data_IF_280853509122
#
_entry.id   IF_280853509122
#
_cell.length_a   1.000
_cell.length_b   1.000
_cell.length_c   1.000
_cell.angle_alpha   90.00
_cell.angle_beta   90.00
_cell.angle_gamma   90.00
#
_symmetry.space_group_name_H-M   'P 1'
#
loop_
_entity.id
_entity.type
_entity.pdbx_description
1 polymer ?
#
# COMPACT_ATOMS: atom_id res chain seq x y z
N UNK A 1 -6.42 30.04 -9.19
CA UNK A 1 -6.13 29.13 -7.75
C UNK A 1 -7.24 28.64 -7.58
N UNK A 2 -6.60 27.31 -7.30
CA UNK A 2 -7.64 26.10 -7.43
C UNK A 2 -8.27 26.37 -5.54
N UNK A 3 -9.82 26.13 -5.66
CA UNK A 3 -10.42 26.31 -4.30
C UNK A 3 -10.52 24.93 -3.44
N UNK A 4 -9.96 24.30 -4.19
CA UNK A 4 -10.70 22.93 -3.35
C UNK A 4 -9.57 22.50 -2.02
N UNK A 5 -10.42 22.20 -1.31
CA UNK A 5 -9.52 21.79 0.02
C UNK A 5 -9.31 19.75 0.23
N UNK A 6 -7.95 20.23 0.64
CA UNK A 6 -7.61 18.39 0.84
C UNK A 6 -6.94 18.20 2.14
N UNK A 7 -6.97 16.89 2.81
CA UNK A 7 -6.84 16.31 3.78
C UNK A 7 -5.55 15.48 3.14
N UNK A 8 -4.62 15.49 3.43
CA UNK A 8 -3.65 14.46 3.16
C UNK A 8 -2.99 13.98 4.29
N UNK A 9 -3.05 12.37 4.29
CA UNK A 9 -2.65 11.30 5.42
C UNK A 9 -1.76 10.49 4.61
N UNK A 10 -0.60 10.25 5.49
CA UNK A 10 0.51 9.79 5.11
C UNK A 10 1.38 9.11 5.63
N UNK A 11 2.46 8.61 5.72
CA UNK A 11 3.60 8.12 6.16
C UNK A 11 4.92 8.74 7.10
N UNK A 12 5.43 8.96 8.15
CA UNK A 12 5.96 9.78 8.66
C UNK A 12 7.42 9.56 8.12
N UNK A 13 8.45 10.21 7.69
CA UNK A 13 9.64 9.96 7.82
C UNK A 13 9.98 9.41 6.33
N UNK A 14 9.44 9.31 5.48
CA UNK A 14 9.00 8.98 3.90
C UNK A 14 9.03 9.90 3.13
N UNK A 15 10.27 9.41 2.15
CA UNK A 15 10.44 10.79 0.70
C UNK A 15 9.27 10.51 -0.04
N UNK A 16 8.55 9.30 -0.32
CA UNK A 16 7.68 9.53 -1.41
C UNK A 16 6.23 10.27 -0.55
N UNK A 17 6.32 10.23 0.49
CA UNK A 17 5.35 10.98 1.33
C UNK A 17 5.37 12.23 1.64
N UNK A 18 6.29 12.60 1.66
CA UNK A 18 6.92 13.97 1.50
C UNK A 18 6.78 14.71 0.03
N UNK A 19 7.30 14.10 -1.02
CA UNK A 19 6.98 14.52 -2.23
C UNK A 19 5.67 14.54 -2.84
N UNK A 20 4.90 13.60 -2.61
CA UNK A 20 3.23 13.76 -2.68
C UNK A 20 2.75 15.12 -2.21
N UNK A 21 3.04 15.20 -0.89
CA UNK A 21 2.62 16.33 0.12
C UNK A 21 3.09 17.89 -0.19
N UNK A 22 4.40 17.81 -1.07
CA UNK A 22 4.34 19.04 -1.55
C UNK A 22 3.94 19.52 -2.92
N UNK A 23 3.59 18.47 -3.76
CA UNK A 23 2.61 18.49 -4.74
C UNK A 23 1.26 18.80 -3.86
N UNK A 24 0.48 18.38 -3.60
CA UNK A 24 -0.53 18.65 -2.96
C UNK A 24 -0.42 20.36 -2.66
N UNK A 25 0.16 20.42 -1.74
CA UNK A 25 0.68 22.00 -1.13
C UNK A 25 0.55 22.92 -2.60
N UNK A 26 1.14 22.40 -3.66
CA UNK A 26 1.18 23.34 -4.75
C UNK A 26 -0.08 23.23 -5.70
N UNK A 27 -0.63 22.36 -5.77
CA UNK A 27 -1.92 22.07 -6.60
C UNK A 27 -2.81 22.50 -5.94
N UNK A 28 -3.48 22.36 -4.58
CA UNK A 28 -4.85 22.58 -4.07
C UNK A 28 -4.91 23.84 -2.81
N UNK A 29 -6.29 24.56 -2.88
CA UNK A 29 -6.44 25.64 -2.54
C UNK A 29 -6.15 25.93 -0.85
N UNK A 30 -6.10 24.81 -0.23
CA UNK A 30 -5.85 24.87 1.30
C UNK A 30 -5.42 22.72 1.52
N UNK A 31 -4.51 22.71 2.16
CA UNK A 31 -3.70 21.52 2.35
C UNK A 31 -3.98 21.23 3.99
N UNK A 32 -4.62 20.37 4.66
CA UNK A 32 -4.14 19.93 6.07
C UNK A 32 -3.52 18.46 6.06
N UNK A 33 -2.60 18.15 6.43
CA UNK A 33 -2.06 16.65 6.33
C UNK A 33 -1.50 16.62 7.86
N UNK A 34 -1.74 14.89 7.73
CA UNK A 34 -1.42 14.15 9.40
C UNK A 34 -0.02 13.35 8.65
N UNK A 35 1.00 13.20 9.26
CA UNK A 35 1.94 12.42 8.76
C UNK A 35 2.13 11.09 10.28
N UNK A 36 1.80 10.35 10.05
CA UNK A 36 1.81 9.49 11.23
C UNK A 36 2.93 8.20 11.03
N UNK A 37 3.38 6.90 11.97
CA UNK A 37 4.24 6.15 12.27
C UNK A 37 3.15 4.61 12.32
N UNK A 38 3.14 3.53 12.53
CA UNK A 38 2.52 2.30 12.70
C UNK A 38 2.36 2.64 13.95
N UNK A 39 0.94 2.52 14.53
CA UNK A 39 0.24 2.52 16.08
C UNK A 39 0.21 3.79 16.74
N UNK A 40 0.29 4.57 15.38
CA UNK A 40 -0.01 6.14 16.43
C UNK A 40 -1.69 6.41 16.38
N UNK A 41 -2.40 7.05 17.22
CA UNK A 41 -3.77 6.74 16.98
C UNK A 41 -3.77 8.24 15.74
N UNK A 42 -5.20 8.10 15.29
CA UNK A 42 -5.78 9.61 14.18
C UNK A 42 -6.07 10.90 15.46
N UNK A 43 -5.56 11.75 14.99
CA UNK A 43 -5.35 13.06 15.83
C UNK A 43 -6.78 13.73 15.93
N UNK A 44 -7.69 13.73 17.42
CA UNK A 44 -9.30 14.25 17.14
C UNK A 44 -9.37 15.22 16.45
N UNK A 45 -8.71 16.19 15.57
CA UNK A 45 -8.86 17.88 15.17
C UNK A 45 -8.79 17.07 13.42
N UNK A 46 -7.85 15.70 13.10
CA UNK A 46 -7.95 15.20 11.83
C UNK A 46 -9.26 14.19 11.76
N UNK A 47 -9.78 13.67 12.62
CA UNK A 47 -10.89 12.64 12.51
C UNK A 47 -12.06 13.72 12.57
N UNK A 48 -12.10 15.09 12.85
CA UNK A 48 -13.26 16.01 12.89
C UNK A 48 -13.02 16.87 11.06
N UNK A 49 -12.16 16.59 10.43
CA UNK A 49 -12.54 17.33 9.15
C UNK A 49 -12.93 17.47 8.30
N UNK A 50 -13.43 18.51 7.79
CA UNK A 50 -14.21 18.50 6.78
C UNK A 50 -14.00 19.02 5.60
N UNK A 51 -14.41 18.71 4.14
CA UNK A 51 -13.77 19.33 2.86
C UNK A 51 -13.87 18.57 1.81
N UNK A 52 -13.17 18.40 0.44
CA UNK A 52 -13.29 18.12 -0.85
C UNK A 52 -12.59 17.21 -0.92
N UNK A 53 -11.80 16.60 -0.82
CA UNK A 53 -11.23 15.70 -0.87
C UNK A 53 -9.85 15.27 0.43
N UNK A 54 -9.67 13.90 0.52
CA UNK A 54 -8.86 13.18 1.18
C UNK A 54 -7.84 12.20 0.39
N UNK A 55 -6.63 12.28 0.35
CA UNK A 55 -5.72 11.85 -0.32
C UNK A 55 -4.67 10.67 0.83
N UNK A 56 -4.83 9.04 0.59
CA UNK A 56 -4.33 8.35 1.66
C UNK A 56 -3.13 7.85 1.20
N UNK A 57 -2.01 8.20 1.07
CA UNK A 57 -0.64 7.38 0.84
C UNK A 57 0.40 7.07 1.61
N UNK A 58 0.55 5.94 1.51
CA UNK A 58 1.37 5.34 2.00
C UNK A 58 0.87 5.43 4.33
N UNK A 59 -0.43 5.71 4.13
CA UNK A 59 -0.74 5.76 5.60
C UNK A 59 -1.02 4.42 6.51
N UNK A 60 -0.82 4.92 7.74
CA UNK A 60 -0.64 3.41 8.73
C UNK A 60 -2.07 3.62 9.09
N UNK A 61 -3.23 4.61 8.61
CA UNK A 61 -4.48 4.63 9.61
C UNK A 61 -5.37 3.89 8.80
N UNK A 62 -6.76 3.17 9.32
CA UNK A 62 -7.88 3.58 8.41
C UNK A 62 -8.91 3.94 9.16
N UNK A 63 -9.41 4.57 7.88
CA UNK A 63 -10.05 5.79 8.25
C UNK A 63 -11.25 5.87 8.08
N UNK A 64 -12.07 6.54 9.29
CA UNK A 64 -13.17 5.91 9.67
C UNK A 64 -14.37 6.12 9.04
N UNK A 65 -15.09 5.65 8.89
CA UNK A 65 -16.36 5.66 7.98
C UNK A 65 -17.21 7.24 8.39
N UNK A 66 -17.04 7.85 9.86
CA UNK A 66 -17.72 9.03 9.88
C UNK A 66 -17.05 10.46 9.63
N UNK A 67 -15.43 10.40 9.01
CA UNK A 67 -14.34 11.17 8.35
C UNK A 67 -15.20 10.87 7.10
N UNK A 68 -15.13 9.40 6.00
CA UNK A 68 -15.10 9.44 5.11
C UNK A 68 -16.59 10.13 4.52
N UNK A 69 -17.69 9.98 5.46
CA UNK A 69 -18.95 10.62 5.22
C UNK A 69 -19.19 12.39 5.22
N UNK A 70 -17.72 13.01 5.20
CA UNK A 70 -17.92 14.32 5.73
C UNK A 70 -16.96 14.83 4.13
N UNK A 71 -16.46 13.92 3.73
CA UNK A 71 -15.87 14.61 2.13
C UNK A 71 -16.88 14.54 1.19
N UNK A 72 -16.92 16.13 0.71
CA UNK A 72 -17.73 16.61 -0.51
C UNK A 72 -17.61 15.89 -1.51
N UNK A 73 -16.11 15.63 -2.07
CA UNK A 73 -15.83 15.39 -3.56
C UNK A 73 -15.52 13.41 -3.71
N UNK A 74 -14.25 13.32 -3.05
CA UNK A 74 -13.59 12.16 -2.99
C UNK A 74 -12.70 11.84 -1.85
N UNK A 75 -12.67 10.62 -1.20
CA UNK A 75 -11.61 10.02 -0.52
C UNK A 75 -11.11 9.16 -1.46
N UNK A 76 -9.55 9.14 -1.43
CA UNK A 76 -8.83 8.36 -2.33
C UNK A 76 -7.81 7.43 -1.54
N UNK A 77 -7.39 6.15 -1.95
CA UNK A 77 -6.12 5.46 -1.52
C UNK A 77 -5.27 5.36 -2.76
N UNK A 78 -4.12 5.22 -2.27
CA UNK A 78 -3.00 4.49 -3.27
C UNK A 78 -2.32 3.90 -2.61
N UNK A 79 -3.46 2.32 -2.91
CA UNK A 79 -2.97 0.87 -2.62
C UNK A 79 -1.25 1.13 -3.21
N UNK A 80 -0.04 -0.14 -2.72
CA UNK A 80 1.17 -0.38 -3.09
C UNK A 80 1.26 -1.34 -3.19
N UNK A 81 0.01 -2.15 -4.80
CA UNK A 81 -0.21 -3.35 -4.76
C UNK A 81 -1.46 -2.89 -6.14
N UNK A 82 -1.37 -4.29 -7.05
CA UNK A 82 -2.52 -4.46 -8.17
C UNK A 82 -3.76 -5.03 -7.39
N UNK A 83 -4.95 -4.99 -8.10
CA UNK A 83 -6.29 -5.34 -7.76
C UNK A 83 -6.25 -6.95 -6.95
N UNK A 84 -4.95 -7.45 -7.24
CA UNK A 84 -4.98 -9.55 -7.21
C UNK A 84 -4.23 -9.26 -5.40
N UNK A 85 -4.13 -8.33 -4.85
CA UNK A 85 -3.36 -8.16 -3.84
C UNK A 85 -3.21 -7.03 -2.89
N UNK A 86 -5.07 -7.35 -2.34
CA UNK A 86 -5.62 -6.22 -1.27
C UNK A 86 -4.99 -6.99 0.29
N UNK A 87 -4.56 -5.62 1.02
CA UNK A 87 -4.24 -5.63 2.51
C UNK A 87 -3.14 -5.68 2.66
N UNK A 88 -2.75 -6.78 3.71
CA UNK A 88 -1.36 -6.61 4.02
C UNK A 88 -0.57 -7.57 3.03
N UNK A 89 1.13 -7.24 3.55
CA UNK A 89 1.97 -7.95 2.78
C UNK A 89 1.64 -8.12 1.00
N UNK A 90 0.97 -7.69 0.10
CA UNK A 90 0.57 -7.74 -0.56
C UNK A 90 1.80 -8.05 -1.83
N UNK A 91 2.87 -7.52 -1.67
CA UNK A 91 4.21 -7.52 -2.50
C UNK A 91 5.01 -9.16 -2.57
N UNK A 92 4.75 -9.30 -0.92
CA UNK A 92 5.17 -10.67 -0.76
C UNK A 92 4.32 -11.72 -1.22
N UNK A 93 3.09 -11.88 -1.03
CA UNK A 93 1.94 -12.71 -1.95
C UNK A 93 2.17 -12.50 -3.36
N UNK A 94 2.39 -11.58 -3.88
CA UNK A 94 2.69 -11.35 -5.35
C UNK A 94 3.48 -12.44 -5.79
N UNK A 95 5.33 -12.14 -5.20
CA UNK A 95 6.25 -13.09 -5.24
C UNK A 95 6.12 -14.56 -4.65
N UNK A 96 5.14 -14.77 -3.82
CA UNK A 96 5.02 -16.27 -3.39
C UNK A 96 4.06 -16.87 -3.98
N UNK A 97 3.27 -16.23 -4.98
CA UNK A 97 2.44 -16.53 -5.86
C UNK A 97 3.18 -16.93 -6.84
N UNK A 98 4.59 -16.59 -6.90
CA UNK A 98 5.32 -16.23 -8.62
C UNK A 98 4.10 -15.11 -9.89
N UNK A 99 3.40 -14.36 -9.33
CA UNK A 99 3.04 -13.91 -10.09
C UNK A 99 3.93 -12.69 -11.16
N UNK A 100 3.42 -12.73 -12.50
CA UNK A 100 4.12 -12.22 -13.66
C UNK A 100 3.51 -10.62 -14.18
N UNK A 101 2.63 -10.56 -13.27
CA UNK A 101 2.53 -8.99 -13.35
C UNK A 101 2.06 -8.12 -12.25
N UNK A 102 2.16 -7.08 -11.68
CA UNK A 102 2.05 -6.45 -10.49
C UNK A 102 2.21 -5.04 -10.48
N UNK A 103 1.65 -4.31 -9.41
CA UNK A 103 1.42 -2.68 -9.70
C UNK A 103 0.97 -2.14 -8.45
N UNK A 104 0.26 -1.23 -9.22
CA UNK A 104 -0.33 -0.27 -7.70
C UNK A 104 -1.73 0.33 -7.90
N UNK A 105 -2.85 0.38 -7.28
CA UNK A 105 -3.84 0.94 -7.37
C UNK A 105 -4.20 1.81 -7.18
N UNK A 106 -4.75 2.87 -7.32
CA UNK A 106 -5.71 4.21 -6.70
C UNK A 106 -7.31 3.36 -6.77
N UNK A 107 -8.33 4.09 -5.22
CA UNK A 107 -9.42 3.44 -5.21
C UNK A 107 -10.03 4.10 -4.72
N UNK A 108 -10.86 4.74 -4.43
CA UNK A 108 -12.46 5.02 -4.07
C UNK A 108 -12.14 4.25 -2.38
N UNK A 109 -11.90 5.46 -1.19
CA UNK A 109 -12.22 4.67 0.27
C UNK A 109 -13.43 4.30 0.63
N UNK A 110 -13.49 2.94 1.29
CA UNK A 110 -14.66 1.97 1.64
C UNK A 110 -14.58 2.23 3.13
N UNK A 111 -15.84 1.66 3.53
CA UNK A 111 -15.34 1.75 5.22
C UNK A 111 -14.44 -0.02 5.63
N UNK A 112 -14.54 -0.99 4.77
CA UNK A 112 -13.39 -1.95 4.80
C UNK A 112 -12.18 -1.33 3.63
N UNK A 113 -11.50 -1.74 4.36
CA UNK A 113 -9.64 -1.76 3.40
C UNK A 113 -9.89 -2.56 2.04
N UNK A 114 -9.31 -1.61 1.35
CA UNK A 114 -8.70 -2.01 -0.09
C UNK A 114 -10.17 -2.67 -0.81
N UNK A 115 -11.51 -2.13 -0.44
CA UNK A 115 -13.00 -2.82 -1.46
C UNK A 115 -13.45 -1.57 -1.95
N UNK A 116 -13.37 -0.36 -2.16
CA UNK A 116 -13.78 0.81 -2.73
C UNK A 116 -13.55 0.30 -3.92
N UNK A 117 -14.66 1.55 -5.35
CA UNK A 117 -14.41 1.31 -6.39
C UNK A 117 -13.10 1.78 -6.84
N UNK A 118 -12.31 1.36 -7.95
CA UNK A 118 -10.89 1.16 -8.75
C UNK A 118 -11.05 2.66 -9.32
N UNK A 119 -10.51 3.34 -9.14
CA UNK A 119 -10.09 4.87 -10.43
C UNK A 119 -8.85 3.98 -11.43
N UNK A 120 -8.26 3.98 -11.08
CA UNK A 120 -6.76 3.80 -12.14
C UNK A 120 -6.04 2.83 -11.22
N UNK A 121 -5.13 1.86 -12.18
CA UNK A 121 -4.20 0.71 -11.80
C UNK A 121 -3.10 0.94 -12.57
N UNK A 122 -1.96 0.94 -12.43
CA UNK A 122 -0.59 0.88 -12.93
C UNK A 122 0.34 -0.37 -12.84
N UNK A 123 0.55 -1.07 -14.17
CA UNK A 123 0.69 -2.06 -13.77
C UNK A 123 2.11 -2.11 -14.65
N UNK A 124 2.86 -3.32 -13.84
CA UNK A 124 3.86 -3.74 -14.37
C UNK A 124 4.80 -5.06 -14.17
N UNK A 125 5.84 -5.65 -15.08
CA UNK A 125 5.92 -7.16 -14.78
C UNK A 125 6.85 -7.19 -13.86
N UNK A 126 6.63 -8.78 -13.23
CA UNK A 126 7.65 -9.54 -12.40
C UNK A 126 8.56 -10.21 -12.48
N UNK A 127 9.97 -9.96 -12.26
CA UNK A 127 10.73 -10.63 -13.34
C UNK A 127 11.16 -11.73 -12.15
N UNK A 128 11.64 -12.73 -12.47
CA UNK A 128 12.84 -14.13 -12.13
C UNK A 128 13.30 -13.82 -10.80
N UNK A 129 14.22 -12.78 -11.07
CA UNK A 129 14.90 -12.05 -10.17
C UNK A 129 14.66 -11.30 -8.98
N UNK A 130 13.14 -11.20 -9.04
CA UNK A 130 12.52 -10.12 -8.16
C UNK A 130 12.86 -10.83 -6.65
N UNK A 131 13.27 -9.98 -5.85
CA UNK A 131 12.89 -10.11 -4.39
C UNK A 131 11.97 -8.95 -3.83
N UNK A 132 11.68 -9.02 -2.65
CA UNK A 132 10.62 -8.16 -1.88
C UNK A 132 11.61 -6.21 -2.31
N UNK A 133 12.31 -6.01 -2.17
CA UNK A 133 13.23 -4.65 -2.48
C UNK A 133 12.91 -4.23 -3.59
N UNK A 134 13.63 -5.11 -4.71
CA UNK A 134 13.45 -4.64 -5.94
C UNK A 134 11.83 -4.52 -6.51
N UNK A 135 10.72 -5.42 -6.23
CA UNK A 135 9.48 -5.33 -6.21
C UNK A 135 9.20 -4.15 -5.35
N UNK A 136 9.26 -4.20 -4.63
CA UNK A 136 8.73 -2.63 -3.81
C UNK A 136 9.32 -1.42 -4.50
N UNK A 137 10.42 -1.25 -4.75
CA UNK A 137 10.89 -0.30 -5.24
C UNK A 137 9.97 0.23 -6.50
N UNK A 138 10.23 -0.93 -7.20
CA UNK A 138 9.15 -0.33 -8.36
C UNK A 138 7.68 -0.21 -8.74
N UNK A 139 7.26 -0.55 -7.53
CA UNK A 139 5.87 -0.23 -7.10
C UNK A 139 5.81 0.99 -6.40
N UNK A 140 6.81 1.75 -5.88
CA UNK A 140 6.42 2.92 -5.42
C UNK A 140 6.77 4.14 -6.49
N UNK A 141 7.81 3.84 -7.55
CA UNK A 141 7.65 4.60 -8.78
C UNK A 141 7.03 4.53 -9.66
N UNK A 142 5.92 3.50 -9.58
CA UNK A 142 4.94 3.64 -10.49
C UNK A 142 3.89 4.41 -9.52
N UNK A 143 3.10 3.55 -8.30
CA UNK A 143 2.54 4.42 -7.55
C UNK A 143 2.70 6.07 -7.49
N UNK A 144 4.13 6.72 -7.52
CA UNK A 144 3.97 7.98 -7.59
C UNK A 144 3.91 8.75 -8.84
N UNK A 145 3.78 7.58 -9.67
CA UNK A 145 3.21 8.14 -11.13
C UNK A 145 1.76 8.27 -11.10
N UNK A 146 1.07 7.24 -10.25
CA UNK A 146 -0.43 6.85 -10.55
C UNK A 146 -0.61 8.00 -9.79
N UNK A 147 -0.12 8.74 -8.25
CA UNK A 147 -0.11 9.44 -7.38
C UNK A 147 -0.63 11.19 -8.38
N UNK A 148 0.42 11.38 -8.95
CA UNK A 148 0.50 12.34 -9.95
C UNK A 148 -0.24 12.60 -10.83
N UNK A 149 -1.12 11.50 -11.35
CA UNK A 149 -2.09 11.63 -12.67
C UNK A 149 -3.45 11.96 -11.94
N UNK A 150 -3.88 11.10 -10.88
CA UNK A 150 -5.03 11.09 -10.21
C UNK A 150 -4.95 12.40 -9.18
N UNK A 151 -3.97 12.77 -8.66
CA UNK A 151 -4.51 13.87 -7.65
C UNK A 151 -4.22 15.12 -8.78
N UNK A 152 -3.50 15.16 -9.70
CA UNK A 152 -3.98 16.30 -10.56
C UNK A 152 -5.10 16.34 -11.28
N UNK A 153 -6.34 15.26 -11.81
CA UNK A 153 -7.18 15.26 -12.18
C UNK A 153 -7.78 15.80 -10.66
N UNK A 154 -7.55 15.22 -9.46
CA UNK A 154 -8.69 16.26 -8.34
C UNK A 154 -7.92 17.69 -8.26
N UNK A 155 -7.11 18.12 -8.57
CA UNK A 155 -6.65 19.30 -8.40
C UNK A 155 -7.45 20.54 -9.74
N UNK A 156 -7.74 20.09 -10.77
CA UNK A 156 -8.24 20.21 -11.72
C UNK A 156 -9.91 20.16 -11.41
N UNK A 157 -10.67 19.68 -10.49
CA UNK A 157 -11.66 19.18 -10.61
C UNK A 157 -12.39 18.12 -11.56
N UNK A 158 -11.53 17.35 -12.23
CA UNK A 158 -12.07 16.38 -12.80
C UNK A 158 -12.54 15.37 -12.31
N UNK A 159 -13.63 14.89 -13.10
CA UNK A 159 -14.28 13.26 -12.64
C UNK A 159 -12.92 12.80 -12.65
N UNK A 160 -13.23 11.80 -11.90
CA UNK A 160 -12.26 10.40 -11.52
C UNK A 160 -12.39 9.56 -12.40
N UNK A 161 -11.40 8.87 -13.02
CA UNK A 161 -12.27 7.46 -14.27
C UNK A 161 -12.50 6.70 -12.95
N UNK A 162 -13.54 5.58 -13.64
CA UNK A 162 -14.16 4.48 -13.43
C UNK A 162 -13.15 3.37 -13.83
N UNK A 163 -12.63 2.56 -13.33
CA UNK A 163 -11.94 1.24 -13.94
C UNK A 163 -12.83 0.31 -13.96
N UNK A 164 -12.77 -0.50 -15.24
CA UNK A 164 -12.67 -2.11 -15.37
C UNK A 164 -12.46 -2.92 -14.12
N UNK A 165 -11.60 -2.98 -13.93
CA UNK A 165 -10.68 -3.39 -12.66
C UNK A 165 -11.64 -3.77 -11.36
N UNK A 166 -11.39 -5.11 -10.87
CA UNK A 166 -11.82 -5.20 -9.63
C UNK A 166 -11.04 -5.82 -8.76
N UNK A 167 -11.62 -5.48 -7.19
CA UNK A 167 -10.68 -6.22 -6.25
C UNK A 167 -11.11 -7.90 -6.76
N UNK A 168 -10.15 -8.87 -6.76
CA UNK A 168 -10.54 -10.05 -7.77
C UNK A 168 -10.33 -11.58 -6.33
N UNK A 169 -10.42 -10.76 -4.72
CA UNK A 169 -10.15 -11.76 -3.43
C UNK A 169 -10.20 -10.74 -2.24
N UNK A 170 -10.70 -10.79 -1.17
CA UNK A 170 -10.65 -9.88 -0.01
C UNK A 170 -9.13 -9.87 0.11
N UNK A 171 -9.01 -9.10 1.36
CA UNK A 171 -7.87 -8.26 1.57
C UNK A 171 -7.19 -9.44 2.55
N UNK A 172 -5.42 -9.93 1.64
CA UNK A 172 -4.84 -10.18 3.15
C UNK A 172 -4.71 -10.01 4.53
N UNK A 173 -4.66 -11.22 5.23
CA UNK A 173 -4.97 -10.83 7.09
C UNK A 173 -3.29 -10.81 7.54
N UNK A 174 -3.09 -10.40 8.62
CA UNK A 174 -1.38 -10.08 9.39
C UNK A 174 -1.86 -11.17 9.99
N UNK A 175 -2.45 -12.72 10.27
CA UNK A 175 -2.11 -13.97 10.19
C UNK A 175 -1.80 -14.61 9.15
N UNK A 176 -2.52 -14.34 7.76
CA UNK A 176 -2.12 -14.76 6.44
C UNK A 176 -0.76 -14.80 6.36
N UNK A 177 -0.05 -13.27 6.50
CA UNK A 177 0.97 -12.78 5.90
C UNK A 177 1.86 -13.32 6.88
N UNK A 178 1.74 -13.10 8.83
CA UNK A 178 2.49 -14.20 9.45
C UNK A 178 3.06 -15.83 9.37
N UNK A 179 1.80 -16.29 8.52
CA UNK A 179 2.11 -17.52 7.86
C UNK A 179 3.06 -18.01 6.98
N UNK A 180 3.63 -16.68 6.10
CA UNK A 180 4.59 -17.38 5.33
C UNK A 180 5.53 -17.09 5.48
N UNK A 181 5.81 -16.46 6.85
CA UNK A 181 7.52 -16.99 7.97
C UNK A 181 7.97 -17.94 8.39
N UNK A 182 6.99 -18.93 8.39
CA UNK A 182 6.90 -20.37 9.18
C UNK A 182 7.55 -21.00 8.13
N UNK A 183 8.62 -21.94 8.20
CA UNK A 183 8.92 -22.69 7.61
C UNK A 183 8.35 -23.93 8.53
N UNK A 184 8.39 -25.27 7.78
CA UNK A 184 8.02 -26.56 8.31
C UNK A 184 8.26 -27.35 7.80
N UNK A 185 9.12 -28.78 8.74
CA UNK A 185 9.80 -30.07 8.18
C UNK A 185 8.83 -30.65 7.35
N UNK A 186 7.78 -30.45 6.72
CA UNK A 186 6.65 -31.06 5.52
C UNK A 186 7.21 -30.46 4.15
N UNK A 187 7.50 -29.01 4.29
CA UNK A 187 7.79 -28.47 3.13
C UNK A 187 9.09 -28.82 2.20
N UNK A 188 8.58 -29.04 0.98
CA UNK A 188 9.62 -29.50 -0.05
C UNK A 188 10.35 -28.10 -0.28
N UNK A 189 11.82 -28.21 -0.74
CA UNK A 189 12.63 -27.15 -1.44
C UNK A 189 12.03 -26.07 -2.15
N UNK A 190 11.14 -26.33 -2.86
CA UNK A 190 10.09 -25.31 -4.07
C UNK A 190 9.62 -24.80 -3.21
N UNK A 191 8.39 -25.33 -2.29
CA UNK A 191 7.90 -24.24 -0.73
C UNK A 191 9.09 -23.34 -0.36
N UNK A 192 9.83 -23.90 -0.02
CA UNK A 192 11.08 -23.15 1.51
C UNK A 192 11.60 -22.38 0.52
N UNK A 193 11.94 -22.19 -0.88
CA UNK A 193 12.67 -21.58 -1.65
C UNK A 193 11.49 -19.93 -2.09
N UNK A 194 10.31 -20.42 -2.25
CA UNK A 194 9.13 -19.53 -2.29
C UNK A 194 9.13 -18.21 -1.19
N UNK A 195 8.87 -18.87 0.08
CA UNK A 195 8.89 -18.44 1.15
C UNK A 195 9.85 -17.21 1.45
N UNK A 196 11.51 -18.41 1.36
CA UNK A 196 12.57 -17.27 1.46
C UNK A 196 12.33 -16.11 0.51
N UNK A 197 11.97 -16.21 -1.03
CA UNK A 197 11.94 -14.94 -2.08
C UNK A 197 10.87 -14.07 -1.28
N UNK A 198 10.09 -14.49 -0.82
CA UNK A 198 8.73 -13.83 -0.87
C UNK A 198 8.97 -13.03 0.59
N UNK A 199 10.06 -13.20 1.88
CA UNK A 199 9.79 -12.65 3.28
C UNK A 199 11.16 -12.24 3.37
N UNK A 200 12.35 -12.82 3.09
CA UNK A 200 13.72 -12.03 3.02
C UNK A 200 14.03 -10.54 2.80
N UNK A 201 13.70 -9.72 3.61
CA UNK A 201 13.80 -8.33 3.69
C UNK A 201 14.17 -7.61 4.64
N UNK A 202 15.21 -7.00 4.90
CA UNK A 202 15.59 -5.70 6.05
C UNK A 202 15.53 -6.15 7.57
N UNK A 203 16.33 -7.67 7.55
CA UNK A 203 15.73 -8.48 8.84
C UNK A 203 14.81 -9.06 9.29
N UNK A 204 13.68 -9.39 8.05
CA UNK A 204 12.66 -10.09 8.16
C UNK A 204 13.41 -11.38 7.20
N UNK A 205 13.46 -12.57 8.40
CA UNK A 205 13.46 -13.54 7.55
C UNK A 205 12.42 -14.93 8.25
N UNK A 206 12.77 -15.72 7.15
CA UNK A 206 12.02 -16.96 7.32
C UNK A 206 12.17 -17.80 8.69
N UNK A 207 11.53 -18.32 9.15
CA UNK A 207 11.81 -19.21 10.10
C UNK A 207 11.10 -20.59 10.28
N UNK A 208 12.27 -21.47 11.63
CA UNK A 208 11.48 -22.76 11.64
C UNK A 208 11.64 -23.02 13.37
N UNK A 209 10.51 -23.54 14.07
CA UNK A 209 9.95 -23.57 15.39
C UNK A 209 10.47 -25.07 15.47
N UNK A 210 11.29 -25.04 16.46
CA UNK A 210 11.22 -26.69 17.09
C UNK A 210 11.57 -26.61 18.45
N UNK A 211 10.76 -27.77 19.19
CA UNK A 211 10.71 -27.85 20.42
C UNK A 211 11.10 -26.17 21.39
N UNK A 212 10.17 -25.27 20.64
CA UNK A 212 10.27 -23.96 21.44
C UNK A 212 11.28 -22.94 20.93
N UNK A 213 12.23 -23.76 20.45
CA UNK A 213 13.37 -22.37 19.88
C UNK A 213 12.72 -22.47 18.79
N UNK A 214 13.11 -20.61 18.16
CA UNK A 214 13.29 -20.30 16.61
C UNK A 214 14.60 -19.93 15.88
N UNK A 215 14.33 -20.33 15.29
CA UNK A 215 15.43 -20.82 14.10
C UNK A 215 15.18 -20.16 12.86
N UNK A 216 16.31 -19.09 12.46
CA UNK A 216 15.81 -17.74 11.27
C UNK A 216 17.25 -18.12 10.66
N UNK A 217 16.40 -17.99 8.92
CA UNK A 217 16.54 -17.97 7.99
C UNK A 217 17.91 -17.26 7.63
N UNK A 218 19.59 -17.51 7.09
CA UNK A 218 20.23 -16.74 7.05
C UNK A 218 20.92 -17.33 5.55
N UNK A 219 20.93 -16.08 4.97
CA UNK A 219 21.11 -16.18 3.32
C UNK A 219 22.63 -16.63 3.58
N UNK A 220 23.30 -17.01 3.06
CA UNK A 220 24.94 -17.32 2.42
C UNK A 220 25.24 -15.95 2.40
N UNK A 221 26.43 -15.51 2.87
CA UNK A 221 27.15 -14.70 2.40
C UNK A 221 27.76 -14.28 0.83
N UNK A 222 27.46 -13.26 0.53
CA UNK A 222 27.65 -13.14 -1.00
C UNK A 222 28.77 -12.87 -1.01
N UNK A 223 29.73 -13.72 -1.85
CA UNK A 223 30.63 -14.04 -2.34
C UNK A 223 31.76 -12.75 -3.31
#
# INVERSE_FOLDING_TARGET
>A
MNQFSLLFLGKAEDADCARALEFCQGAFGSVTFCLGKWGDPLPPEIRAWEGDYIVSYLSRWVVPEDLLKRVRKAAVNFHPASPEYPGIGCNNFALYENAREYGATCHHMASKVDTGAIILVKRFPVYPEDDVESLLQRTYEHQMQLFFEVAGMMAEGRELPVSAEKWTRPPFTRVQFNELFRITPGMDKAEIARRIRAISFKGWQPYVELEGYRFEYKPPAQA
#
